data_IF_764435640294
#
_entry.id   IF_764435640294
#
_cell.length_a   1.000
_cell.length_b   1.000
_cell.length_c   1.000
_cell.angle_alpha   90.00
_cell.angle_beta   90.00
_cell.angle_gamma   90.00
#
_symmetry.space_group_name_H-M   'P 1'
#
loop_
_entity.id
_entity.type
_entity.pdbx_description
1 polymer ?
#
# COMPACT_ATOMS: atom_id res chain seq x y z
N UNK A 1 16.57 18.01 23.77
CA UNK A 1 16.25 17.61 22.74
C UNK A 1 15.87 16.46 22.56
N UNK A 2 14.57 15.93 22.53
CA UNK A 2 14.68 14.73 22.41
C UNK A 2 14.58 14.08 21.09
N UNK A 3 15.36 13.52 20.51
CA UNK A 3 15.87 13.08 18.83
C UNK A 3 14.16 12.39 18.69
N UNK A 4 13.58 12.87 18.03
CA UNK A 4 12.34 12.51 17.70
C UNK A 4 12.69 10.81 17.08
N UNK A 5 12.08 9.92 17.47
CA UNK A 5 12.37 8.32 17.62
C UNK A 5 12.23 8.50 16.07
N UNK A 6 12.82 8.56 14.79
CA UNK A 6 11.74 8.52 13.24
C UNK A 6 11.24 7.05 13.12
N UNK A 7 10.31 6.95 13.60
CA UNK A 7 9.19 5.55 13.62
C UNK A 7 9.28 5.22 12.27
N UNK A 8 9.79 4.02 12.29
CA UNK A 8 9.64 3.44 10.79
C UNK A 8 8.04 2.73 11.00
N UNK A 9 7.34 4.05 10.20
CA UNK A 9 5.68 3.40 9.55
C UNK A 9 5.71 2.03 8.23
N UNK A 10 5.50 1.14 9.08
CA UNK A 10 5.34 -0.44 8.29
C UNK A 10 3.73 -0.69 8.99
N UNK A 11 3.05 -0.59 7.23
CA UNK A 11 1.87 -1.85 7.48
C UNK A 11 1.77 -2.71 6.00
N UNK A 12 0.73 -3.45 5.90
CA UNK A 12 0.52 -4.86 5.02
C UNK A 12 -1.10 -5.00 4.52
N UNK A 13 -1.04 -4.66 3.35
CA UNK A 13 -2.19 -4.94 2.80
C UNK A 13 -2.28 -6.21 1.98
N UNK A 14 -3.41 -6.99 2.18
CA UNK A 14 -3.60 -7.74 1.20
C UNK A 14 -3.87 -7.11 0.03
N UNK A 15 -3.84 -8.45 -1.32
CA UNK A 15 -3.72 -7.72 -2.34
C UNK A 15 -5.83 -7.50 -2.76
N UNK A 16 -6.31 -7.83 -2.15
CA UNK A 16 -7.90 -7.68 -2.36
C UNK A 16 -8.12 -5.74 -1.48
N UNK A 17 -7.08 -6.05 -0.33
CA UNK A 17 -7.29 -4.71 0.51
C UNK A 17 -6.83 -3.53 -0.18
N UNK A 18 -5.55 -3.69 -0.60
CA UNK A 18 -5.06 -2.75 -1.49
C UNK A 18 -5.80 -1.98 -2.60
N UNK A 19 -6.51 -3.45 -3.38
CA UNK A 19 -7.75 -3.10 -4.10
C UNK A 19 -8.98 -2.26 -4.18
N UNK A 20 -9.27 -2.87 -2.98
CA UNK A 20 -10.50 -1.82 -2.05
C UNK A 20 -10.07 -0.26 -1.77
N UNK A 21 -8.84 -0.25 -1.20
CA UNK A 21 -7.90 0.84 -0.81
C UNK A 21 -8.00 1.52 -1.89
N UNK A 22 -7.44 1.37 -2.84
CA UNK A 22 -7.49 2.71 -4.27
C UNK A 22 -8.80 2.01 -5.03
N UNK A 23 -9.61 1.83 -5.22
CA UNK A 23 -11.21 1.67 -5.76
C UNK A 23 -11.54 2.95 -4.56
N UNK A 24 -12.07 2.22 -3.31
CA UNK A 24 -12.14 3.83 -2.61
C UNK A 24 -11.96 5.27 -2.62
N UNK A 25 -10.30 5.06 -2.62
CA UNK A 25 -9.88 6.53 -2.90
C UNK A 25 -9.55 7.04 -4.10
N UNK A 26 -10.17 6.63 -5.10
CA UNK A 26 -9.91 6.65 -6.59
C UNK A 26 -9.16 7.03 -7.03
N UNK A 27 -7.82 6.22 -6.68
CA UNK A 27 -6.72 6.08 -7.14
C UNK A 27 -6.66 5.48 -8.19
N UNK A 28 -5.78 5.69 -9.46
CA UNK A 28 -5.35 4.85 -10.58
C UNK A 28 -4.34 3.23 -9.38
N UNK A 29 -4.18 2.12 -10.34
CA UNK A 29 -3.58 1.21 -9.91
C UNK A 29 -2.33 1.65 -10.02
N UNK A 30 -1.16 1.01 -8.61
CA UNK A 30 0.14 1.22 -8.21
C UNK A 30 0.90 0.42 -9.25
N UNK A 31 2.24 0.56 -9.46
CA UNK A 31 3.39 -0.40 -9.64
C UNK A 31 3.33 -1.45 -9.21
N UNK A 32 3.49 -2.64 -9.63
CA UNK A 32 3.82 -3.99 -9.06
C UNK A 32 2.16 -4.88 -8.43
N UNK A 33 1.30 -4.15 -8.79
CA UNK A 33 -0.30 -4.70 -8.39
C UNK A 33 -0.69 -5.40 -9.66
N UNK A 34 -1.01 -6.38 -9.30
CA UNK A 34 -1.41 -7.42 -10.77
C UNK A 34 -2.74 -7.46 -10.25
N UNK A 35 -3.81 -7.42 -11.58
CA UNK A 35 -5.24 -6.97 -11.98
C UNK A 35 -5.72 -8.55 -11.41
N UNK A 36 -4.86 -9.31 -12.21
CA UNK A 36 -5.18 -10.03 -12.52
C UNK A 36 -5.86 -11.43 -11.91
N UNK A 37 -5.71 -11.34 -10.36
CA UNK A 37 -6.31 -12.26 -9.18
C UNK A 37 -7.68 -11.58 -9.04
N UNK A 38 -8.52 -11.08 -10.12
CA UNK A 38 -10.20 -11.04 -9.97
C UNK A 38 -10.71 -11.46 -11.01
N UNK A 39 -9.32 -11.84 -12.17
CA UNK A 39 -10.16 -12.51 -13.49
C UNK A 39 -10.38 -13.90 -13.45
N UNK A 40 -10.63 -14.71 -12.79
CA UNK A 40 -11.07 -15.79 -12.47
C UNK A 40 -12.20 -16.14 -11.72
N UNK A 41 -12.40 -14.89 -10.60
CA UNK A 41 -13.55 -14.91 -10.66
C UNK A 41 -14.90 -14.59 -10.74
N UNK A 42 -15.81 -15.29 -10.21
CA UNK A 42 -17.18 -14.32 -10.68
C UNK A 42 -17.92 -13.45 -10.33
N UNK A 43 -18.18 -12.80 -10.78
CA UNK A 43 -18.83 -11.60 -10.10
C UNK A 43 -19.63 -11.28 -8.79
N UNK A 44 -20.16 -12.25 -7.83
CA UNK A 44 -20.68 -12.53 -6.79
C UNK A 44 -19.14 -12.82 -6.14
N UNK A 45 -18.27 -13.67 -6.47
CA UNK A 45 -16.97 -14.14 -5.77
C UNK A 45 -16.66 -12.42 -5.26
N UNK A 46 -16.29 -11.99 -6.34
CA UNK A 46 -15.29 -10.82 -6.58
C UNK A 46 -15.77 -9.64 -5.14
N UNK A 47 -17.24 -9.40 -5.43
CA UNK A 47 -18.33 -8.86 -4.48
C UNK A 47 -17.64 -9.76 -2.95
N UNK A 48 -18.08 -10.44 -2.56
CA UNK A 48 -17.53 -10.98 -1.47
C UNK A 48 -16.25 -10.79 -1.25
N UNK A 49 -15.26 -10.86 -2.02
CA UNK A 49 -13.81 -11.07 -1.53
C UNK A 49 -13.51 -9.60 -1.13
N UNK A 50 -13.91 -8.47 -1.77
CA UNK A 50 -14.04 -6.99 -1.76
C UNK A 50 -14.65 -6.45 -0.06
N UNK A 51 -15.91 -7.24 0.15
CA UNK A 51 -16.30 -7.27 1.62
C UNK A 51 -15.88 -7.68 2.31
N UNK A 52 -15.03 -8.73 2.42
CA UNK A 52 -14.05 -9.32 3.23
C UNK A 52 -12.74 -8.00 3.84
N UNK A 53 -12.62 -7.93 2.79
CA UNK A 53 -10.91 -7.02 2.15
C UNK A 53 -11.66 -5.77 3.33
N UNK A 54 -12.61 -5.19 2.81
CA UNK A 54 -13.35 -3.88 3.68
C UNK A 54 -13.74 -4.01 5.24
N UNK A 55 -14.33 -5.36 5.35
CA UNK A 55 -14.32 -5.48 6.78
C UNK A 55 -12.79 -5.37 7.53
N UNK A 56 -11.59 -5.90 7.07
CA UNK A 56 -10.73 -6.37 7.46
C UNK A 56 -9.32 -4.97 7.66
N UNK A 57 -9.96 -3.92 6.41
CA UNK A 57 -9.36 -2.72 6.54
C UNK A 57 -9.88 -2.12 7.71
N UNK A 58 -11.68 -2.14 7.95
CA UNK A 58 -11.99 -1.75 9.24
C UNK A 58 -11.76 -2.36 10.65
N UNK A 59 -11.50 -2.96 10.65
CA UNK A 59 -10.83 -3.80 11.88
C UNK A 59 -9.92 -3.27 12.36
N UNK A 60 -8.97 -3.06 11.42
CA UNK A 60 -7.08 -2.60 11.52
C UNK A 60 -7.38 -0.88 11.73
N UNK A 61 -8.42 -0.48 11.41
CA UNK A 61 -8.57 0.67 11.46
C UNK A 61 -7.82 1.98 10.08
N UNK A 62 -7.66 1.05 9.60
CA UNK A 62 -7.48 1.72 7.91
C UNK A 62 -8.38 2.27 7.23
N UNK A 63 -9.67 1.61 7.61
CA UNK A 63 -11.26 2.70 7.54
C UNK A 63 -11.64 2.73 8.72
N UNK A 64 -12.17 3.91 8.73
CA UNK A 64 -13.06 4.40 9.85
C UNK A 64 -14.60 5.21 9.51
N UNK A 65 -15.31 4.42 10.35
CA UNK A 65 -16.96 4.82 10.03
C UNK A 65 -16.62 6.34 11.05
N UNK A 66 -17.57 7.87 9.86
CA UNK A 66 -17.32 8.20 11.49
C UNK A 66 -18.92 8.43 11.39
N UNK A 67 -18.95 8.74 12.76
CA UNK A 67 -20.44 8.74 13.60
C UNK A 67 -21.57 9.12 12.57
N UNK A 68 -21.29 10.07 11.75
CA UNK A 68 -22.45 11.26 11.29
C UNK A 68 -22.61 10.74 9.63
N UNK A 69 -21.58 10.26 8.97
CA UNK A 69 -21.72 10.02 7.50
C UNK A 69 -21.37 8.43 7.24
N UNK A 70 -22.09 7.95 6.51
CA UNK A 70 -22.59 6.59 5.82
C UNK A 70 -20.86 6.26 4.80
N UNK A 71 -19.84 7.05 5.36
CA UNK A 71 -18.69 7.35 4.47
C UNK A 71 -17.48 6.46 5.11
N UNK A 72 -16.37 5.64 4.88
CA UNK A 72 -15.98 5.00 5.60
C UNK A 72 -14.53 6.25 4.99
N UNK A 73 -13.97 6.64 6.25
CA UNK A 73 -12.53 7.24 6.06
C UNK A 73 -11.22 6.70 6.05
N UNK A 74 -10.62 6.99 5.21
CA UNK A 74 -9.26 5.94 5.45
C UNK A 74 -8.37 6.82 6.36
N UNK A 75 -7.39 5.43 7.20
CA UNK A 75 -6.25 6.44 7.93
C UNK A 75 -5.04 7.49 7.20
N UNK A 76 -5.36 8.56 8.01
CA UNK A 76 -4.11 9.24 7.13
C UNK A 76 -2.90 8.53 6.44
N UNK A 77 -2.59 7.48 7.40
CA UNK A 77 -1.37 6.98 6.66
C UNK A 77 -1.30 6.00 5.57
N UNK A 78 -2.42 5.63 5.90
CA UNK A 78 -2.54 4.66 4.23
C UNK A 78 -2.73 5.54 3.43
N UNK A 79 -4.02 6.63 3.33
CA UNK A 79 -3.98 7.81 2.36
C UNK A 79 -2.26 8.51 1.91
N UNK A 80 -1.61 8.97 2.74
CA UNK A 80 -0.26 9.24 2.33
C UNK A 80 0.89 8.10 1.48
N UNK A 81 0.54 6.90 2.29
CA UNK A 81 1.19 6.09 1.06
C UNK A 81 0.81 6.10 0.04
N UNK A 82 -0.53 5.61 -0.41
CA UNK A 82 -1.24 5.22 -1.68
C UNK A 82 -1.43 5.98 -2.16
N UNK A 83 -1.77 7.14 -2.07
CA UNK A 83 -1.36 8.98 -2.71
C UNK A 83 0.35 9.04 -3.37
N UNK A 84 1.40 8.34 -2.84
CA UNK A 84 2.29 8.49 -3.34
C UNK A 84 2.73 7.31 -4.09
N UNK A 85 1.88 5.94 -3.54
CA UNK A 85 2.64 5.05 -4.58
C UNK A 85 1.80 4.94 -6.39
N UNK A 86 0.33 5.92 -5.88
CA UNK A 86 -0.73 5.89 -7.11
C UNK A 86 -0.12 7.44 -7.88
N UNK A 87 0.20 7.89 -7.59
CA UNK A 87 0.82 9.20 -8.09
C UNK A 87 2.24 9.45 -7.95
N UNK A 88 3.34 8.81 -7.91
CA UNK A 88 4.49 8.98 -7.65
C UNK A 88 5.23 10.65 -8.52
N UNK A 89 5.99 11.44 -8.16
CA UNK A 89 7.23 12.25 -9.27
C UNK A 89 8.14 11.70 -9.72
N UNK A 90 8.45 10.71 -8.61
CA UNK A 90 9.90 9.84 -9.19
C UNK A 90 9.35 8.21 -8.87
N UNK A 91 9.71 7.53 -9.50
CA UNK A 91 9.82 6.06 -9.23
C UNK A 91 11.19 5.15 -9.18
N UNK A 92 11.50 4.80 -8.39
CA UNK A 92 12.80 3.73 -8.60
C UNK A 92 12.49 2.58 -8.53
N UNK A 93 12.72 1.40 -9.40
CA UNK A 93 12.71 0.31 -9.35
C UNK A 93 13.71 -0.27 -9.41
N UNK A 94 14.04 -1.24 -8.53
CA UNK A 94 15.37 -1.92 -8.00
C UNK A 94 14.63 -3.69 -8.29
N UNK A 95 15.37 -4.34 -9.49
CA UNK A 95 14.97 -5.70 -9.50
C UNK A 95 16.40 -6.18 -9.20
N UNK A 96 15.63 -8.05 -8.03
CA UNK A 96 17.27 -8.24 -7.60
C UNK A 96 16.27 -9.79 -7.89
N UNK A 97 17.50 -10.50 -9.18
CA UNK A 97 17.37 -12.09 -9.21
C UNK A 97 18.20 -13.08 -8.60
N UNK A 98 17.41 -13.67 -8.02
CA UNK A 98 18.23 -14.96 -7.78
C UNK A 98 17.46 -15.87 -8.43
N UNK A 99 18.31 -17.13 -8.71
CA UNK A 99 18.34 -18.52 -9.62
C UNK A 99 17.22 -18.74 -10.05
N UNK A 100 15.31 -18.70 -8.64
CA UNK A 100 14.81 -19.24 -8.55
C UNK A 100 13.48 -18.29 -8.77
N UNK A 101 13.97 -16.75 -8.28
CA UNK A 101 12.72 -15.71 -8.13
C UNK A 101 13.42 -14.62 -8.50
N UNK A 102 12.25 -13.69 -8.19
CA UNK A 102 12.76 -12.57 -9.22
C UNK A 102 12.18 -11.75 -7.91
N UNK A 103 12.35 -10.71 -7.58
CA UNK A 103 12.14 -9.75 -6.19
C UNK A 103 12.02 -8.18 -6.96
N UNK A 104 10.88 -7.70 -6.84
CA UNK A 104 10.63 -6.11 -7.07
C UNK A 104 10.62 -5.21 -6.54
N UNK A 105 11.35 -4.27 -5.85
CA UNK A 105 11.20 -3.33 -4.90
C UNK A 105 11.01 -1.63 -5.36
N UNK A 106 10.17 -1.32 -5.12
CA UNK A 106 9.41 0.31 -5.68
C UNK A 106 9.97 1.00 -4.91
N UNK A 107 10.76 2.04 -4.91
CA UNK A 107 10.53 3.79 -4.52
C UNK A 107 10.11 4.58 -4.35
N UNK A 108 8.61 5.08 -4.15
CA UNK A 108 8.00 6.33 -4.52
C UNK A 108 8.09 7.15 -3.57
N UNK A 109 8.34 8.59 -4.66
CA UNK A 109 8.79 9.93 -4.05
C UNK A 109 7.49 10.96 -4.40
N UNK A 110 7.32 11.54 -3.50
CA UNK A 110 6.62 13.10 -3.93
C UNK A 110 6.86 14.00 -2.53
N UNK A 111 7.33 14.66 -3.25
CA UNK A 111 8.11 15.76 -2.33
C UNK A 111 9.49 15.23 -1.45
N UNK A 112 9.32 15.75 0.04
CA UNK A 112 9.96 14.47 1.35
C UNK A 112 9.59 13.40 1.43
N UNK A 113 8.12 13.23 0.85
CA UNK A 113 7.67 11.65 1.56
C UNK A 113 8.03 10.19 0.46
N UNK A 114 8.78 9.11 0.67
CA UNK A 114 9.28 8.37 0.48
C UNK A 114 8.63 7.35 0.87
N UNK A 115 7.68 6.32 -0.06
CA UNK A 115 7.06 5.28 0.09
C UNK A 115 8.54 4.03 -0.05
N UNK A 116 8.37 3.14 0.62
CA UNK A 116 8.96 1.93 -0.43
C UNK A 116 7.86 0.85 -0.42
N UNK A 117 8.30 0.31 -1.57
CA UNK A 117 6.66 -0.60 -1.96
C UNK A 117 7.91 -2.14 -2.23
N UNK A 118 7.15 -3.21 -1.69
CA UNK A 118 7.41 -5.01 -1.83
C UNK A 118 6.25 -5.54 -2.10
N UNK A 119 6.33 -6.56 -2.30
CA UNK A 119 5.60 -7.88 -2.51
C UNK A 119 6.35 -9.48 -2.22
N UNK A 120 6.94 -8.90 -0.33
CA UNK A 120 7.44 -10.08 -0.09
C UNK A 120 6.74 -11.72 -0.11
N UNK A 121 5.34 -11.86 0.01
CA UNK A 121 4.25 -13.07 -0.51
C UNK A 121 3.64 -13.04 -1.07
N UNK A 122 3.63 -14.02 -2.12
CA UNK A 122 2.27 -13.95 -3.09
C UNK A 122 1.13 -13.24 -2.63
N UNK A 123 0.35 -11.97 -3.04
CA UNK A 123 -0.98 -11.59 -2.80
C UNK A 123 -0.59 -10.36 -1.85
N UNK A 124 0.15 -10.11 -1.07
CA UNK A 124 0.16 -9.35 0.16
C UNK A 124 1.36 -8.04 0.11
N UNK A 125 0.86 -6.90 0.56
CA UNK A 125 1.68 -5.72 -0.26
C UNK A 125 2.47 -5.15 0.97
N UNK A 126 3.70 -5.04 0.96
CA UNK A 126 4.46 -4.27 2.02
C UNK A 126 4.67 -2.63 1.84
N UNK A 127 3.82 -1.82 2.58
CA UNK A 127 4.92 -0.33 2.80
C UNK A 127 5.16 0.15 3.85
N UNK A 128 6.42 0.64 3.48
CA UNK A 128 6.93 1.44 4.54
C UNK A 128 7.18 2.95 4.06
N UNK A 129 7.03 3.91 4.91
CA UNK A 129 7.44 5.20 5.34
C UNK A 129 8.85 5.35 5.79
N UNK A 130 9.85 5.74 4.22
CA UNK A 130 10.99 5.75 4.56
C UNK A 130 11.96 7.55 4.96
N UNK A 131 12.29 7.84 6.21
CA UNK A 131 12.79 8.81 6.70
C UNK A 131 13.98 9.26 5.90
N UNK A 132 14.18 10.60 5.67
CA UNK A 132 15.56 11.14 4.78
C UNK A 132 16.73 10.41 5.53
N UNK A 133 17.15 10.41 7.30
CA UNK A 133 18.39 9.85 7.46
C UNK A 133 17.92 8.60 7.24
N UNK A 134 17.14 7.11 6.87
CA UNK A 134 16.81 5.75 6.78
C UNK A 134 17.35 5.92 5.21
N UNK A 135 17.30 6.56 3.97
CA UNK A 135 18.04 7.03 3.14
C UNK A 135 19.17 7.04 2.70
N UNK A 136 19.73 7.80 3.79
CA UNK A 136 21.40 8.41 3.64
C UNK A 136 22.39 6.78 4.15
N UNK A 137 21.31 6.48 5.19
CA UNK A 137 22.11 5.17 5.94
C UNK A 137 22.25 3.90 5.21
N UNK A 138 21.65 3.81 3.61
CA UNK A 138 21.64 3.11 3.32
C UNK A 138 22.25 2.80 1.88
N UNK A 139 22.67 4.02 1.72
CA UNK A 139 23.96 4.69 0.26
C UNK A 139 25.01 4.82 0.98
#
# INVERSE_FOLDING_TARGET
MENPSSEMLTFYLSQEELFTSLAYLRLPGILGLDGSVFDQLTPEQTRLSIGIAERALIARCFLTVQPNEQQLQPAPILLAALLTCARPQHTLIVTRHRPDQTFNYFFHTVNENTIFHTQNFPGVHQFIRLTPQQIAANL
#
